data_IF_184360479163
#
_entry.id   IF_184360479163
#
_cell.length_a   1.000
_cell.length_b   1.000
_cell.length_c   1.000
_cell.angle_alpha   90.00
_cell.angle_beta   90.00
_cell.angle_gamma   90.00
#
_symmetry.space_group_name_H-M   'P 1'
#
loop_
_entity.id
_entity.type
_entity.pdbx_description
1 polymer ?
#
# COMPACT_ATOMS: atom_id res chain seq x y z
N UNK A 1 -35.93 -40.62 -0.35
CA UNK A 1 -35.24 -40.26 0.48
C UNK A 1 -35.51 -38.86 0.91
N UNK A 2 -34.71 -37.77 -0.17
CA UNK A 2 -34.91 -36.39 0.12
C UNK A 2 -36.00 -35.94 0.40
N UNK A 3 -37.25 -36.24 0.00
CA UNK A 3 -38.61 -35.32 0.24
C UNK A 3 -39.30 -36.35 1.59
N UNK A 4 -38.99 -37.42 2.09
CA UNK A 4 -39.18 -38.37 3.49
C UNK A 4 -38.75 -37.97 4.87
N UNK A 5 -37.06 -37.96 4.17
CA UNK A 5 -36.25 -37.70 5.56
C UNK A 5 -35.32 -36.40 5.78
N UNK A 6 -35.65 -35.92 4.32
CA UNK A 6 -34.90 -34.51 4.22
C UNK A 6 -33.34 -34.52 4.21
N UNK A 7 -32.44 -33.70 4.24
CA UNK A 7 -31.01 -33.39 4.51
C UNK A 7 -30.67 -32.77 5.67
N UNK A 8 -29.55 -32.99 6.17
CA UNK A 8 -29.37 -31.88 7.17
C UNK A 8 -28.56 -30.53 6.82
N UNK A 9 -27.50 -30.67 6.08
CA UNK A 9 -26.80 -29.81 5.78
C UNK A 9 -27.37 -28.82 4.27
N UNK A 10 -27.77 -27.70 4.36
CA UNK A 10 -28.18 -27.07 3.29
C UNK A 10 -27.11 -26.82 2.17
N UNK A 11 -25.71 -27.14 2.20
CA UNK A 11 -25.11 -27.53 1.48
C UNK A 11 -23.87 -27.90 1.65
N UNK A 12 -23.39 -28.74 0.66
CA UNK A 12 -21.92 -30.26 1.05
C UNK A 12 -21.19 -30.07 0.44
N UNK A 13 -20.99 -28.94 -0.61
CA UNK A 13 -19.06 -28.90 -1.70
C UNK A 13 -18.85 -27.44 -1.95
N UNK A 14 -17.64 -27.56 -1.30
CA UNK A 14 -16.92 -26.70 -2.44
C UNK A 14 -15.60 -26.77 -2.81
N UNK A 15 -15.05 -25.96 -3.12
CA UNK A 15 -13.47 -26.21 -3.79
C UNK A 15 -13.04 -24.90 -3.20
N UNK A 16 -12.26 -25.26 -2.15
CA UNK A 16 -11.37 -24.26 -1.35
C UNK A 16 -9.95 -24.20 -2.25
N UNK A 17 -9.56 -23.26 -1.80
CA UNK A 17 -7.92 -22.97 -2.34
C UNK A 17 -7.41 -24.22 -1.49
N UNK A 18 -5.97 -24.65 -1.75
CA UNK A 18 -5.65 -25.60 -1.25
C UNK A 18 -3.79 -26.06 -1.12
N UNK A 19 -3.53 -24.81 -1.41
CA UNK A 19 -2.64 -24.29 -1.58
C UNK A 19 -1.37 -25.01 -0.18
N UNK A 20 -1.31 -25.01 1.20
CA UNK A 20 -1.01 -25.77 2.10
C UNK A 20 -0.79 -27.18 2.09
N UNK A 21 -2.14 -27.37 1.87
CA UNK A 21 -2.69 -29.08 1.81
C UNK A 21 -2.42 -29.85 0.82
N UNK A 22 -2.65 -28.98 -0.61
CA UNK A 22 -2.13 -29.99 -1.54
C UNK A 22 -0.73 -30.19 -1.66
N UNK A 23 -0.18 -29.14 -1.48
CA UNK A 23 1.64 -29.76 -0.67
C UNK A 23 1.92 -30.65 0.28
N UNK A 24 0.82 -30.63 1.07
CA UNK A 24 1.18 -31.80 2.22
C UNK A 24 0.45 -33.10 2.19
N UNK A 25 0.18 -32.87 0.88
CA UNK A 25 -1.14 -34.49 0.17
C UNK A 25 -0.24 -34.66 -1.17
N UNK A 26 1.00 -33.61 -1.66
CA UNK A 26 1.72 -34.36 -2.13
C UNK A 26 0.88 -34.23 -3.98
N UNK A 27 -0.05 -33.43 -4.06
CA UNK A 27 -0.43 -33.31 -5.44
C UNK A 27 -1.27 -31.87 -5.48
N UNK A 28 -2.13 -31.96 -6.67
CA UNK A 28 -2.38 -31.02 -7.30
C UNK A 28 -3.17 -29.81 -6.61
N UNK A 29 -3.27 -28.22 -6.66
CA UNK A 29 -4.48 -27.74 -5.99
C UNK A 29 -5.86 -27.52 -6.43
N UNK A 30 -6.44 -28.33 -5.96
CA UNK A 30 -8.13 -28.55 -6.06
C UNK A 30 -8.24 -28.89 -8.15
N UNK A 31 -8.67 -28.24 -8.53
CA UNK A 31 -8.92 -28.16 -10.34
C UNK A 31 -8.40 -27.50 -10.69
N UNK A 32 -7.23 -26.62 -10.42
CA UNK A 32 -6.27 -26.15 -10.56
C UNK A 32 -5.09 -27.22 -12.13
N UNK A 33 -4.55 -26.87 -13.25
CA UNK A 33 -3.64 -27.70 -13.60
C UNK A 33 -2.63 -27.38 -12.68
N UNK A 34 -1.23 -28.35 -12.94
CA UNK A 34 -0.50 -28.18 -12.39
C UNK A 34 0.34 -27.02 -12.89
N UNK A 35 0.68 -26.07 -12.13
CA UNK A 35 1.37 -24.57 -12.36
C UNK A 35 3.21 -24.77 -13.00
N UNK A 36 3.79 -25.86 -12.89
CA UNK A 36 5.19 -25.81 -12.86
C UNK A 36 5.03 -27.14 -12.46
N UNK A 37 5.67 -28.35 -13.01
CA UNK A 37 6.07 -30.18 -12.92
C UNK A 37 7.76 -29.59 -12.34
N UNK A 38 8.48 -28.54 -12.45
CA UNK A 38 9.43 -28.62 -12.21
C UNK A 38 9.92 -27.04 -11.43
N UNK A 39 9.84 -26.57 -10.08
CA UNK A 39 10.68 -25.39 -9.86
C UNK A 39 12.02 -25.27 -8.51
N UNK A 40 12.08 -24.27 -8.05
CA UNK A 40 13.02 -24.28 -6.96
C UNK A 40 12.40 -23.35 -6.11
N UNK A 41 13.22 -23.97 -4.80
CA UNK A 41 12.49 -23.44 -3.21
C UNK A 41 13.97 -22.62 -2.80
N UNK A 42 13.76 -22.08 -2.08
CA UNK A 42 15.10 -21.58 -1.06
C UNK A 42 14.09 -21.98 0.55
N UNK A 43 15.33 -22.23 0.70
CA UNK A 43 15.32 -22.66 2.48
C UNK A 43 16.42 -21.91 3.41
N UNK A 44 15.94 -21.12 3.85
CA UNK A 44 16.77 -20.19 4.85
C UNK A 44 17.29 -20.70 5.73
N UNK A 45 18.81 -20.96 5.72
CA UNK A 45 20.03 -21.65 5.97
C UNK A 45 20.82 -20.61 7.25
N UNK A 46 21.56 -21.58 7.96
CA UNK A 46 22.56 -20.76 9.08
C UNK A 46 23.97 -20.87 8.26
N UNK A 47 25.04 -20.48 8.15
CA UNK A 47 25.58 -20.42 7.14
C UNK A 47 27.17 -21.36 8.00
N UNK A 48 26.79 -21.34 9.53
CA UNK A 48 27.59 -22.36 10.12
C UNK A 48 27.55 -23.95 9.86
N UNK A 49 26.72 -23.93 9.46
CA UNK A 49 26.17 -25.49 8.91
C UNK A 49 26.66 -26.22 7.96
N UNK A 50 27.32 -27.32 8.40
CA UNK A 50 28.23 -27.95 7.72
C UNK A 50 27.72 -28.87 6.65
N UNK A 51 26.42 -29.09 6.46
CA UNK A 51 25.92 -30.32 5.47
C UNK A 51 25.21 -28.81 4.52
N UNK A 52 25.41 -28.02 4.44
CA UNK A 52 24.57 -26.65 3.70
C UNK A 52 25.25 -25.65 2.96
N UNK A 53 24.80 -25.89 1.78
CA UNK A 53 25.12 -24.65 0.50
C UNK A 53 24.41 -23.57 0.91
N UNK A 54 25.01 -22.13 0.37
CA UNK A 54 24.87 -20.69 0.48
C UNK A 54 24.25 -20.35 -1.11
N UNK A 55 23.38 -20.28 -1.71
CA UNK A 55 22.88 -20.66 -2.82
C UNK A 55 22.84 -18.86 -3.42
N UNK A 56 22.11 -18.00 -2.18
CA UNK A 56 21.26 -17.18 -2.31
C UNK A 56 22.11 -15.84 -0.90
N UNK A 57 22.17 -15.13 -0.92
CA UNK A 57 22.27 -14.02 0.24
C UNK A 57 21.01 -12.67 -0.29
N UNK A 58 20.27 -12.38 0.47
CA UNK A 58 19.65 -11.47 0.31
C UNK A 58 19.98 -10.24 1.42
N UNK A 59 19.28 -8.83 0.43
CA UNK A 59 19.88 -7.34 1.25
C UNK A 59 19.61 -7.25 2.67
N UNK A 60 19.14 -8.48 3.92
CA UNK A 60 18.95 -8.51 5.19
C UNK A 60 20.11 -9.14 5.37
N UNK A 61 20.89 -9.74 4.48
CA UNK A 61 21.96 -10.78 5.02
C UNK A 61 22.08 -12.03 5.20
N UNK A 62 20.41 -12.55 5.04
CA UNK A 62 20.00 -13.73 5.24
C UNK A 62 20.26 -14.89 4.32
N UNK A 63 21.17 -16.16 4.47
CA UNK A 63 21.48 -16.93 3.56
C UNK A 63 20.58 -17.98 3.54
N UNK A 64 20.51 -18.30 1.47
CA UNK A 64 19.40 -19.74 1.72
C UNK A 64 20.16 -20.26 0.93
N UNK A 65 19.79 -21.48 0.78
CA UNK A 65 19.79 -22.89 0.00
C UNK A 65 18.87 -23.05 -0.76
N UNK A 66 18.68 -23.23 -1.76
CA UNK A 66 18.12 -23.29 -3.82
C UNK A 66 18.03 -25.08 -3.58
N UNK A 67 16.91 -25.22 -3.79
CA UNK A 67 16.86 -27.07 -4.09
C UNK A 67 15.65 -26.76 -4.95
N UNK A 68 15.59 -28.20 -5.91
CA UNK A 68 14.73 -28.01 -7.16
C UNK A 68 13.68 -29.03 -6.68
N UNK A 69 12.13 -28.59 -6.89
CA UNK A 69 11.42 -29.69 -6.23
C UNK A 69 10.55 -30.14 -7.25
N UNK A 70 10.88 -31.83 -7.75
CA UNK A 70 9.54 -32.31 -8.88
C UNK A 70 8.54 -32.60 -8.24
N UNK A 71 7.29 -32.39 -9.21
CA UNK A 71 6.14 -32.20 -8.61
C UNK A 71 6.16 -33.82 -8.56
N UNK A 72 5.27 -34.77 -7.63
CA UNK A 72 5.17 -35.89 -7.58
C UNK A 72 4.83 -37.23 -8.42
N UNK A 73 4.01 -36.71 -9.26
CA UNK A 73 3.61 -37.63 -10.57
C UNK A 73 4.62 -37.50 -11.66
N UNK A 74 5.69 -36.40 -11.63
CA UNK A 74 6.69 -36.28 -12.30
C UNK A 74 7.72 -36.83 -12.07
N UNK A 75 7.53 -37.13 -10.74
CA UNK A 75 8.95 -38.20 -10.08
C UNK A 75 8.62 -39.52 -10.37
N UNK A 76 7.50 -39.58 -11.05
CA UNK A 76 6.57 -41.30 -11.02
C UNK A 76 7.24 -41.50 -12.24
N UNK A 77 7.00 -40.60 -13.06
CA UNK A 77 7.54 -40.63 -14.60
C UNK A 77 8.80 -40.61 -14.93
N UNK A 78 9.55 -39.78 -14.19
CA UNK A 78 11.33 -40.40 -13.75
C UNK A 78 11.72 -41.35 -13.62
N UNK A 79 11.45 -41.97 -12.61
CA UNK A 79 11.46 -43.35 -11.77
C UNK A 79 11.41 -44.25 -12.95
N UNK A 80 10.24 -44.15 -13.95
CA UNK A 80 9.73 -45.14 -14.88
C UNK A 80 10.37 -45.35 -16.22
N UNK A 81 11.19 -43.65 -16.52
CA UNK A 81 12.21 -43.80 -17.55
C UNK A 81 13.81 -43.76 -16.99
N UNK A 82 13.76 -44.23 -15.93
CA UNK A 82 15.10 -44.58 -15.65
C UNK A 82 15.88 -43.24 -14.97
N UNK A 83 15.40 -42.19 -14.66
CA UNK A 83 16.17 -40.80 -14.29
C UNK A 83 15.74 -40.99 -12.79
N UNK A 84 16.90 -40.03 -12.24
CA UNK A 84 17.03 -40.05 -10.99
C UNK A 84 16.55 -38.78 -10.04
N UNK A 85 15.40 -38.28 -9.60
CA UNK A 85 15.08 -37.57 -9.18
C UNK A 85 16.11 -36.87 -7.82
N UNK A 86 17.05 -37.70 -7.63
CA UNK A 86 17.94 -37.12 -6.21
C UNK A 86 19.31 -36.34 -6.82
N UNK A 87 19.31 -36.55 -8.04
CA UNK A 87 20.18 -35.97 -9.00
C UNK A 87 20.27 -34.17 -9.22
N UNK A 88 21.11 -33.36 -9.03
CA UNK A 88 20.83 -32.28 -9.29
C UNK A 88 21.07 -31.65 -10.71
N UNK A 89 19.88 -31.64 -11.41
CA UNK A 89 19.94 -31.28 -12.94
C UNK A 89 19.97 -30.03 -13.28
N UNK A 90 21.08 -29.23 -14.19
CA UNK A 90 20.92 -27.94 -14.58
C UNK A 90 19.26 -27.47 -15.64
N UNK A 91 18.98 -26.18 -15.36
CA UNK A 91 18.31 -25.88 -16.43
C UNK A 91 17.47 -26.43 -17.46
N UNK A 92 18.84 -26.15 -18.18
CA UNK A 92 19.08 -27.47 -19.29
C UNK A 92 18.70 -28.59 -19.40
N UNK A 93 19.06 -29.47 -18.60
CA UNK A 93 18.40 -30.26 -18.64
C UNK A 93 16.92 -30.69 -17.87
N UNK A 94 16.16 -29.83 -16.91
CA UNK A 94 15.16 -29.97 -16.99
C UNK A 94 14.01 -29.61 -17.87
N UNK A 95 14.82 -28.58 -18.72
CA UNK A 95 14.18 -28.13 -19.83
C UNK A 95 13.30 -29.39 -20.68
N UNK A 96 14.67 -30.07 -21.18
CA UNK A 96 14.73 -31.21 -21.97
C UNK A 96 13.88 -32.02 -21.40
N UNK A 97 14.26 -32.63 -19.84
CA UNK A 97 13.42 -33.60 -19.28
C UNK A 97 11.81 -33.34 -19.29
N UNK A 98 11.27 -32.03 -19.06
CA UNK A 98 10.06 -31.38 -19.50
C UNK A 98 9.56 -31.81 -20.69
N UNK A 99 9.95 -31.69 -21.37
CA UNK A 99 9.98 -31.24 -23.15
C UNK A 99 9.58 -33.13 -23.35
N UNK A 100 10.20 -34.27 -22.91
CA UNK A 100 10.01 -35.49 -23.05
C UNK A 100 8.64 -35.96 -22.00
N UNK A 101 8.35 -35.42 -21.07
CA UNK A 101 7.60 -36.05 -20.06
C UNK A 101 6.07 -35.90 -20.80
N UNK A 102 4.75 -36.11 -20.10
CA UNK A 102 3.60 -35.85 -20.46
C UNK A 102 2.82 -34.40 -20.42
N UNK A 103 3.97 -33.81 -19.38
CA UNK A 103 3.47 -32.51 -19.47
C UNK A 103 4.03 -31.38 -19.89
N UNK A 104 4.63 -31.85 -20.71
CA UNK A 104 5.01 -30.54 -22.24
C UNK A 104 4.00 -30.23 -22.67
N UNK A 105 3.92 -28.66 -23.01
CA UNK A 105 2.49 -28.42 -22.95
C UNK A 105 1.19 -28.56 -22.66
N UNK A 106 1.46 -28.66 -21.19
CA UNK A 106 0.29 -29.32 -20.39
C UNK A 106 -0.13 -28.54 -18.98
N UNK A 107 0.91 -27.60 -18.82
CA UNK A 107 0.89 -26.24 -17.29
C UNK A 107 -0.60 -25.31 -17.74
N UNK A 108 -0.20 -25.03 -16.19
CA UNK A 108 -1.21 -23.89 -16.16
C UNK A 108 -1.02 -22.49 -17.22
N UNK A 109 -0.16 -22.68 -17.90
CA UNK A 109 0.29 -21.86 -18.87
C UNK A 109 -0.08 -22.22 -20.25
N UNK A 110 0.12 -23.39 -20.48
CA UNK A 110 0.09 -23.87 -21.86
C UNK A 110 -1.80 -24.14 -22.10
N UNK A 111 -2.26 -24.45 -21.08
CA UNK A 111 -3.91 -24.76 -20.84
C UNK A 111 -4.63 -23.24 -21.47
N UNK A 112 -5.27 -23.22 -22.38
CA UNK A 112 -6.13 -21.97 -22.93
C UNK A 112 -7.22 -21.80 -21.39
N UNK A 113 -7.16 -20.75 -21.83
CA UNK A 113 -7.82 -19.59 -20.33
C UNK A 113 -9.17 -19.72 -20.49
N UNK A 114 -9.60 -19.97 -22.14
CA UNK A 114 -11.57 -20.01 -22.06
C UNK A 114 -11.84 -21.08 -21.63
N UNK A 115 -10.77 -22.51 -22.34
CA UNK A 115 -11.38 -23.47 -21.82
C UNK A 115 -11.34 -24.09 -20.70
N UNK A 116 -10.03 -23.03 -19.55
CA UNK A 116 -9.87 -23.14 -18.15
C UNK A 116 -11.59 -22.58 -17.72
N UNK A 117 -11.80 -21.69 -17.72
CA UNK A 117 -13.33 -21.40 -17.37
C UNK A 117 -14.70 -21.84 -17.74
N UNK A 118 -14.31 -22.87 -19.44
CA UNK A 118 -15.77 -23.67 -19.18
C UNK A 118 -15.33 -25.06 -18.45
N UNK A 119 -14.49 -25.31 -18.35
CA UNK A 119 -14.09 -26.31 -17.65
C UNK A 119 -14.66 -26.19 -15.90
N UNK A 120 -14.15 -24.80 -15.24
CA UNK A 120 -14.89 -24.58 -13.83
C UNK A 120 -16.42 -24.43 -13.98
N UNK A 121 -16.71 -23.85 -15.08
CA UNK A 121 -18.57 -24.05 -15.17
C UNK A 121 -19.06 -25.09 -15.39
N UNK A 122 -18.70 -26.14 -15.76
CA UNK A 122 -19.20 -27.39 -15.77
C UNK A 122 -18.97 -28.32 -14.93
N UNK A 123 -17.84 -27.78 -13.63
CA UNK A 123 -18.13 -28.02 -12.15
C UNK A 123 -18.98 -27.85 -11.82
N UNK A 124 -18.99 -26.47 -11.78
CA UNK A 124 -19.74 -25.52 -10.75
C UNK A 124 -21.19 -26.06 -11.03
N UNK A 125 -22.05 -26.70 -12.09
CA UNK A 125 -23.14 -27.20 -11.54
C UNK A 125 -23.52 -28.61 -10.92
N UNK A 126 -22.28 -28.91 -10.36
CA UNK A 126 -22.29 -29.84 -9.08
C UNK A 126 -21.59 -29.30 -7.71
N UNK A 127 -21.57 -28.44 -8.10
CA UNK A 127 -20.83 -27.47 -6.44
C UNK A 127 -21.76 -26.73 -5.88
N UNK A 128 -22.73 -26.51 -4.58
CA UNK A 128 -23.60 -26.05 -3.99
C UNK A 128 -23.48 -24.66 -3.78
N UNK A 129 -21.76 -24.59 -2.86
CA UNK A 129 -21.08 -23.41 -2.87
C UNK A 129 -20.46 -22.99 -4.13
N UNK A 130 -18.59 -22.13 -3.51
CA UNK A 130 -18.58 -21.29 -5.50
C UNK A 130 -16.98 -22.55 -5.51
N UNK A 131 -16.64 -22.46 -6.56
CA UNK A 131 -15.19 -22.81 -7.16
C UNK A 131 -13.75 -21.78 -6.58
N UNK A 132 -12.64 -21.87 -5.70
CA UNK A 132 -11.66 -21.25 -5.89
C UNK A 132 -10.70 -21.29 -6.72
N UNK A 133 -10.43 -20.75 -7.97
CA UNK A 133 -9.50 -21.50 -8.98
C UNK A 133 -9.46 -19.67 -9.49
N UNK A 134 -7.90 -19.61 -9.65
CA UNK A 134 -6.84 -18.07 -10.17
C UNK A 134 -6.66 -18.57 -12.09
N UNK A 135 -7.36 -17.68 -12.62
CA UNK A 135 -6.89 -17.73 -14.21
C UNK A 135 -5.61 -16.79 -14.07
N UNK A 136 -4.41 -17.15 -14.15
CA UNK A 136 -3.11 -17.01 -14.10
C UNK A 136 -3.37 -16.51 -15.28
N UNK A 137 -2.55 -15.00 -15.94
CA UNK A 137 -2.42 -14.55 -17.46
C UNK A 137 -1.06 -13.81 -17.26
N UNK A 138 -0.37 -13.77 -18.72
CA UNK A 138 0.96 -13.48 -18.66
C UNK A 138 1.22 -11.81 -18.29
N UNK A 139 1.79 -10.80 -18.55
CA UNK A 139 1.57 -9.08 -18.27
C UNK A 139 1.57 -8.61 -19.48
N UNK A 140 1.74 -8.85 -20.58
CA UNK A 140 1.62 -8.19 -21.94
C UNK A 140 0.11 -8.83 -22.73
N UNK A 141 -1.04 -9.74 -21.47
CA UNK A 141 -2.49 -9.84 -21.98
C UNK A 141 -3.18 -8.41 -22.24
N UNK A 142 -3.77 -8.20 -23.34
CA UNK A 142 -4.98 -7.33 -23.39
C UNK A 142 -6.22 -6.65 -22.57
N UNK A 143 -6.57 -6.14 -22.34
CA UNK A 143 -7.92 -6.24 -21.41
C UNK A 143 -8.93 -6.68 -22.05
N UNK A 144 -9.17 -6.84 -23.42
CA UNK A 144 -10.54 -7.34 -24.31
C UNK A 144 -10.27 -8.82 -23.91
N UNK A 145 -9.10 -9.77 -23.75
CA UNK A 145 -9.08 -10.78 -23.18
C UNK A 145 -9.97 -11.01 -22.10
N UNK A 146 -9.49 -9.97 -20.56
CA UNK A 146 -9.72 -10.49 -19.32
C UNK A 146 -11.33 -10.04 -19.78
N UNK A 147 -11.93 -9.44 -19.94
CA UNK A 147 -13.41 -8.97 -20.74
C UNK A 147 -14.13 -10.46 -21.13
N UNK A 148 -13.04 -10.61 -21.91
CA UNK A 148 -14.11 -12.24 -23.08
C UNK A 148 -13.78 -13.11 -21.72
N UNK A 149 -13.32 -12.94 -20.90
CA UNK A 149 -12.95 -14.21 -19.68
C UNK A 149 -14.20 -14.24 -18.93
N UNK A 150 -14.17 -12.61 -18.31
CA UNK A 150 -15.46 -12.39 -17.55
C UNK A 150 -16.84 -12.93 -18.29
N UNK A 151 -17.06 -12.43 -19.25
CA UNK A 151 -18.09 -12.70 -20.07
C UNK A 151 -18.39 -14.33 -20.36
N UNK A 152 -17.03 -15.30 -20.68
CA UNK A 152 -17.39 -16.34 -20.39
C UNK A 152 -17.78 -17.01 -19.56
N UNK A 153 -17.05 -17.02 -18.27
CA UNK A 153 -17.38 -17.12 -16.92
C UNK A 153 -18.92 -17.03 -16.55
N UNK A 154 -19.39 -15.55 -16.98
CA UNK A 154 -20.96 -15.44 -16.35
C UNK A 154 -21.63 -16.56 -17.41
N UNK A 155 -21.12 -16.72 -18.44
CA UNK A 155 -21.86 -17.89 -19.70
C UNK A 155 -21.88 -19.16 -19.12
N UNK A 156 -20.74 -19.68 -18.59
CA UNK A 156 -20.92 -20.67 -18.44
C UNK A 156 -21.28 -21.07 -16.83
N UNK A 157 -21.99 -20.56 -16.14
CA UNK A 157 -22.32 -20.33 -15.25
C UNK A 157 -21.73 -20.56 -13.65
N UNK A 158 -20.45 -19.94 -13.51
CA UNK A 158 -19.32 -19.45 -12.69
C UNK A 158 -20.33 -18.39 -11.61
N UNK A 159 -20.01 -18.91 -10.35
CA UNK A 159 -20.23 -18.53 -9.28
C UNK A 159 -19.51 -17.02 -8.96
N UNK A 160 -18.40 -17.39 -9.28
CA UNK A 160 -17.36 -16.12 -9.26
C UNK A 160 -15.88 -16.27 -10.25
N UNK A 161 -15.61 -15.49 -10.53
CA UNK A 161 -14.63 -16.22 -11.53
C UNK A 161 -13.01 -14.45 -10.53
N UNK A 162 -11.80 -15.06 -10.77
CA UNK A 162 -10.81 -14.73 -10.39
C UNK A 162 -9.70 -14.40 -11.78
N UNK A 163 -8.69 -13.80 -11.89
CA UNK A 163 -8.34 -13.24 -12.61
C UNK A 163 -6.97 -12.51 -11.95
N UNK A 164 -5.49 -13.26 -12.08
CA UNK A 164 -4.16 -12.34 -11.64
C UNK A 164 -3.40 -11.89 -13.21
N UNK A 165 -3.24 -10.99 -13.49
CA UNK A 165 -2.48 -10.62 -14.31
C UNK A 165 -0.69 -10.89 -13.57
N UNK A 166 0.23 -11.18 -14.54
CA UNK A 166 1.66 -11.13 -13.58
C UNK A 166 2.15 -9.92 -14.02
N UNK A 167 2.93 -10.08 -13.09
CA UNK A 167 3.65 -8.58 -13.08
C UNK A 167 2.47 -7.30 -12.12
N UNK A 168 1.19 -7.79 -12.16
CA UNK A 168 -0.10 -6.39 -11.97
C UNK A 168 -0.11 -6.27 -10.10
N UNK A 169 1.01 -7.20 -9.58
CA UNK A 169 1.01 -7.19 -7.78
C UNK A 169 2.63 -7.35 -7.59
N UNK A 170 3.28 -6.62 -7.26
CA UNK A 170 4.56 -7.13 -6.74
C UNK A 170 4.98 -8.41 -5.99
N UNK A 171 5.53 -9.34 -6.29
CA UNK A 171 6.21 -10.65 -4.80
C UNK A 171 5.02 -11.90 -5.27
N UNK A 172 4.36 -11.90 -6.62
CA UNK A 172 3.93 -13.66 -5.86
C UNK A 172 4.73 -14.90 -6.26
N UNK A 173 5.35 -14.56 -6.99
CA UNK A 173 5.77 -16.11 -7.39
C UNK A 173 7.16 -15.48 -8.53
N UNK A 174 8.44 -15.82 -8.06
CA UNK A 174 10.04 -15.53 -9.43
C UNK A 174 9.58 -17.62 -9.69
N UNK A 175 9.44 -17.16 -10.67
CA UNK A 175 9.76 -18.08 -12.11
C UNK A 175 11.22 -18.44 -12.49
N UNK A 176 11.72 -20.02 -12.31
CA UNK A 176 13.31 -19.98 -12.69
C UNK A 176 13.78 -19.41 -13.70
N UNK A 177 13.18 -19.15 -14.50
CA UNK A 177 14.25 -18.26 -15.69
C UNK A 177 14.66 -16.99 -15.23
N UNK A 178 16.03 -17.89 -15.73
CA UNK A 178 17.18 -16.67 -15.09
C UNK A 178 16.78 -15.89 -16.33
N UNK A 179 16.45 -14.83 -16.03
CA UNK A 179 15.80 -13.40 -16.95
C UNK A 179 16.97 -13.02 -16.73
N UNK A 180 18.46 -13.34 -17.48
CA UNK A 180 19.68 -12.41 -17.97
C UNK A 180 19.49 -11.58 -19.11
N UNK A 181 18.28 -11.40 -19.65
CA UNK A 181 18.28 -10.25 -20.85
C UNK A 181 16.48 -9.61 -20.18
N UNK A 182 16.36 -9.71 -19.32
CA UNK A 182 14.88 -8.64 -18.63
C UNK A 182 15.93 -7.84 -17.52
N UNK A 183 16.54 -6.81 -17.83
CA UNK A 183 16.60 -5.54 -16.58
C UNK A 183 16.08 -4.14 -17.88
N UNK A 184 14.32 -4.89 -17.70
CA UNK A 184 13.78 -3.58 -17.27
C UNK A 184 13.38 -4.12 -16.18
N UNK A 185 14.09 -3.59 -15.07
CA UNK A 185 13.04 -3.43 -13.39
C UNK A 185 12.22 -2.74 -14.07
N UNK A 186 11.14 -3.23 -13.15
CA UNK A 186 9.69 -2.23 -12.69
C UNK A 186 10.12 -0.69 -12.75
N UNK A 187 9.47 -0.13 -13.74
CA UNK A 187 9.57 1.41 -14.55
C UNK A 187 9.92 1.91 -12.69
N UNK A 188 10.99 2.23 -12.51
CA UNK A 188 11.17 3.11 -10.86
C UNK A 188 9.86 3.62 -10.68
N UNK A 189 9.14 3.61 -9.65
CA UNK A 189 7.86 4.41 -9.05
C UNK A 189 8.68 5.55 -9.53
N UNK A 190 8.16 6.24 -11.21
CA UNK A 190 8.96 7.50 -10.89
C UNK A 190 8.18 8.65 -9.87
N UNK A 191 8.82 8.95 -8.90
CA UNK A 191 8.10 9.71 -8.21
C UNK A 191 7.51 10.99 -9.08
N UNK A 192 6.29 11.13 -8.61
CA UNK A 192 5.40 12.29 -9.29
C UNK A 192 6.29 13.12 -9.52
N UNK A 193 6.38 13.95 -10.56
CA UNK A 193 7.47 15.01 -11.14
C UNK A 193 6.76 16.37 -10.25
N UNK A 194 6.30 16.06 -9.51
CA UNK A 194 5.65 17.27 -8.28
C UNK A 194 6.24 16.86 -7.01
N UNK A 195 7.76 16.74 -6.79
CA UNK A 195 8.46 17.09 -5.97
C UNK A 195 9.77 18.59 -6.46
N UNK A 196 8.72 19.37 -6.08
CA UNK A 196 9.87 20.44 -6.48
C UNK A 196 10.49 20.38 -5.06
N UNK A 197 11.47 20.91 -5.49
CA UNK A 197 13.08 20.47 -4.11
C UNK A 197 12.94 21.57 -3.39
N UNK A 198 12.71 21.19 -2.21
CA UNK A 198 12.24 21.61 -0.97
C UNK A 198 13.32 23.26 -1.15
N UNK A 199 13.02 24.51 -0.76
CA UNK A 199 13.91 25.23 -0.84
C UNK A 199 14.54 25.19 0.58
N UNK A 200 16.00 25.83 0.63
CA UNK A 200 16.43 26.14 1.85
C UNK A 200 15.61 26.58 2.98
N UNK A 201 15.07 27.89 2.57
CA UNK A 201 14.44 29.36 3.08
C UNK A 201 12.45 28.91 2.51
N UNK A 202 11.66 28.36 3.75
CA UNK A 202 10.73 28.63 3.50
C UNK A 202 9.42 30.18 4.45
N UNK A 203 8.88 30.58 4.06
CA UNK A 203 7.81 31.39 4.77
C UNK A 203 7.14 30.53 5.44
N UNK A 204 6.82 31.17 6.70
CA UNK A 204 6.27 29.86 7.52
C UNK A 204 4.83 31.13 8.59
N UNK A 205 4.04 30.48 8.66
CA UNK A 205 2.93 31.00 9.42
C UNK A 205 2.43 30.28 10.71
N UNK A 206 2.81 31.01 12.13
CA UNK A 206 2.85 30.55 13.58
C UNK A 206 0.87 30.53 13.82
N UNK A 207 -0.06 28.93 13.74
CA UNK A 207 -0.84 28.67 14.25
C UNK A 207 -0.86 28.44 15.72
N UNK A 208 -1.69 29.11 16.63
CA UNK A 208 -1.29 28.59 18.43
C UNK A 208 -2.80 27.95 18.33
N UNK A 209 -3.33 27.06 18.82
CA UNK A 209 -4.12 26.06 19.33
C UNK A 209 -3.83 25.86 20.77
N UNK A 210 -5.14 24.98 21.32
CA UNK A 210 -5.06 24.13 22.95
C UNK A 210 -5.39 23.07 22.82
N UNK A 211 -4.41 22.50 22.90
CA UNK A 211 -4.78 21.22 23.12
C UNK A 211 -4.90 20.29 24.47
N UNK A 212 -6.33 20.11 24.76
CA UNK A 212 -6.85 19.44 26.14
C UNK A 212 -6.19 20.85 27.55
N UNK A 213 -5.03 20.83 27.90
CA UNK A 213 -4.69 21.73 29.15
C UNK A 213 -3.45 22.13 28.71
N UNK A 214 -2.87 22.18 27.67
CA UNK A 214 -1.75 22.31 27.08
C UNK A 214 -2.02 23.24 26.09
N UNK A 215 -0.97 24.10 25.62
CA UNK A 215 -1.11 25.10 25.00
C UNK A 215 0.07 24.52 23.64
N UNK A 216 -0.03 24.38 22.34
CA UNK A 216 0.37 24.07 21.42
C UNK A 216 0.38 25.24 20.36
N UNK A 217 1.40 25.37 19.48
CA UNK A 217 2.03 25.95 18.17
C UNK A 217 2.46 25.01 17.38
N UNK A 218 1.51 25.49 15.85
CA UNK A 218 2.06 24.89 14.70
C UNK A 218 2.49 25.98 14.05
N UNK A 219 3.62 25.45 13.22
CA UNK A 219 4.65 26.32 12.20
C UNK A 219 3.76 25.91 10.51
N UNK A 220 3.13 26.75 9.73
CA UNK A 220 2.83 26.18 8.57
C UNK A 220 4.04 26.65 7.83
N UNK A 221 4.72 25.91 6.93
CA UNK A 221 5.43 26.24 5.94
C UNK A 221 4.94 26.49 4.58
N UNK A 222 5.06 27.56 3.94
CA UNK A 222 4.68 27.97 2.44
C UNK A 222 5.49 27.92 1.06
N UNK A 223 4.81 27.80 0.34
CA UNK A 223 5.54 27.68 -0.93
C UNK A 223 4.84 27.94 -1.91
N UNK A 224 4.83 29.43 -2.49
CA UNK A 224 4.05 29.93 -3.52
C UNK A 224 3.16 30.27 -2.85
N UNK A 225 2.49 30.52 -1.47
CA UNK A 225 1.79 31.09 -0.62
C UNK A 225 0.68 29.40 -0.68
N UNK A 226 0.64 28.29 -0.84
CA UNK A 226 0.30 27.00 -0.70
C UNK A 226 1.32 26.23 0.86
N UNK A 227 0.43 25.77 1.40
CA UNK A 227 0.81 25.09 2.56
C UNK A 227 1.49 23.86 2.17
N UNK A 228 2.53 23.86 2.30
CA UNK A 228 3.80 22.94 1.77
C UNK A 228 4.31 22.00 3.01
N UNK A 229 4.46 22.39 4.55
CA UNK A 229 4.84 21.60 5.25
C UNK A 229 4.15 21.92 6.64
N UNK A 230 4.21 21.49 7.65
CA UNK A 230 3.61 21.17 9.05
C UNK A 230 4.63 20.62 10.20
N UNK A 231 5.01 21.73 11.17
CA UNK A 231 5.61 21.72 12.51
C UNK A 231 4.74 21.73 13.57
N UNK A 232 4.76 21.08 14.56
CA UNK A 232 3.42 21.32 15.61
C UNK A 232 4.22 20.93 16.80
N UNK A 233 4.06 21.59 18.45
CA UNK A 233 4.78 21.22 19.35
C UNK A 233 4.33 21.85 20.31
N UNK A 234 4.80 21.70 21.61
CA UNK A 234 4.49 22.89 23.08
C UNK A 234 4.69 23.96 22.92
N UNK A 235 4.04 24.75 23.35
CA UNK A 235 4.32 25.85 23.87
C UNK A 235 4.18 26.14 25.09
N UNK A 236 5.56 25.81 25.79
CA UNK A 236 5.80 25.78 27.29
C UNK A 236 6.91 26.57 27.63
N UNK A 237 6.84 27.24 28.32
CA UNK A 237 8.04 28.34 29.05
C UNK A 237 9.62 27.45 29.52
N UNK A 238 9.37 26.78 29.90
CA UNK A 238 11.01 25.46 30.33
C UNK A 238 11.29 24.37 29.30
N UNK A 239 10.50 23.47 28.58
CA UNK A 239 11.04 22.64 27.34
C UNK A 239 10.58 23.01 26.54
N UNK A 240 9.49 24.52 25.90
CA UNK A 240 8.73 23.92 24.89
C UNK A 240 9.29 25.27 23.94
N UNK A 241 8.73 25.64 22.95
CA UNK A 241 8.91 26.90 21.83
C UNK A 241 8.17 28.15 22.52
N UNK A 242 9.48 28.87 23.26
CA UNK A 242 9.09 30.14 23.73
C UNK A 242 9.08 31.08 22.64
N UNK A 243 7.85 31.33 21.93
CA UNK A 243 7.70 32.24 21.00
C UNK A 243 6.35 33.93 21.05
N UNK A 244 6.91 34.98 21.36
CA UNK A 244 5.95 35.79 21.66
C UNK A 244 4.48 36.11 20.97
N UNK A 245 3.50 36.36 21.82
CA UNK A 245 2.34 36.30 21.43
C UNK A 245 2.04 37.76 20.01
N UNK A 246 2.84 37.79 19.90
CA UNK A 246 3.00 39.30 18.57
C UNK A 246 3.89 38.24 17.08
N UNK A 247 4.47 37.52 17.25
CA UNK A 247 4.75 36.65 16.05
C UNK A 247 3.40 35.59 15.54
N UNK A 248 3.60 36.27 14.53
CA UNK A 248 2.24 35.60 13.49
C UNK A 248 2.97 34.81 12.42
N UNK A 249 4.10 35.51 11.73
CA UNK A 249 4.54 34.98 10.59
C UNK A 249 6.35 34.37 11.01
N UNK A 250 7.03 33.65 9.84
CA UNK A 250 8.61 33.65 9.99
C UNK A 250 8.47 32.84 8.82
N UNK A 251 10.09 32.46 9.31
CA UNK A 251 10.49 31.59 8.19
C UNK A 251 11.38 30.24 8.43
N UNK A 252 11.26 29.22 8.13
CA UNK A 252 11.43 27.95 8.31
C UNK A 252 12.84 27.60 7.00
N UNK A 253 14.44 26.98 8.22
CA UNK A 253 15.57 27.23 7.49
C UNK A 253 15.82 25.79 7.80
N UNK A 254 16.23 25.24 6.95
CA UNK A 254 16.42 23.66 6.34
C UNK A 254 17.94 24.23 6.54
N UNK A 255 18.52 23.48 8.15
CA UNK A 255 20.39 23.39 8.31
C UNK A 255 20.81 21.85 8.12
N UNK A 256 21.97 21.77 7.49
CA UNK A 256 22.46 20.47 7.67
C UNK A 256 23.76 20.29 8.74
N UNK A 257 24.10 19.60 9.81
CA UNK A 257 24.87 19.51 10.97
C UNK A 257 25.98 19.17 10.47
N UNK A 258 27.32 19.23 11.11
CA UNK A 258 28.34 18.35 10.74
C UNK A 258 28.58 16.86 10.58
N UNK A 259 27.48 16.42 11.32
CA UNK A 259 27.00 15.07 11.66
C UNK A 259 26.29 14.54 11.04
N UNK A 260 26.02 15.26 9.80
CA UNK A 260 24.94 14.82 8.68
C UNK A 260 23.49 14.81 9.28
N UNK A 261 23.06 15.26 10.18
CA UNK A 261 21.95 15.55 10.48
C UNK A 261 20.76 16.58 10.33
N UNK A 262 19.85 16.44 9.68
CA UNK A 262 18.78 17.63 9.04
C UNK A 262 18.52 18.32 10.29
N UNK A 263 18.59 19.48 10.47
CA UNK A 263 17.63 20.56 11.50
C UNK A 263 16.95 21.48 11.00
N UNK A 264 15.56 21.60 11.67
CA UNK A 264 15.12 22.93 11.33
C UNK A 264 14.72 23.55 12.17
N UNK A 265 15.13 24.93 11.62
CA UNK A 265 15.10 25.91 12.35
C UNK A 265 13.75 27.12 12.17
N UNK A 266 13.45 27.89 12.98
CA UNK A 266 12.29 29.31 12.88
C UNK A 266 12.67 30.62 12.80
N UNK A 267 13.08 31.05 11.93
CA UNK A 267 13.37 32.54 12.39
C UNK A 267 12.49 33.34 11.96
N UNK A 268 11.99 34.54 13.04
CA UNK A 268 11.14 35.58 13.45
C UNK A 268 11.86 36.81 13.31
N UNK A 269 11.24 37.81 12.93
CA UNK A 269 12.14 39.51 13.40
C UNK A 269 11.08 40.15 14.89
N UNK A 270 11.94 40.38 15.66
CA UNK A 270 10.94 40.91 15.99
C UNK A 270 10.58 42.55 16.10
N UNK A 271 9.57 43.16 17.39
CA UNK A 271 9.43 44.09 17.06
C UNK A 271 10.51 45.60 16.71
N UNK A 272 11.71 45.46 16.98
CA UNK A 272 13.24 46.25 17.10
C UNK A 272 13.94 45.91 15.15
N UNK A 273 13.34 44.71 14.50
CA UNK A 273 14.25 44.71 13.80
C UNK A 273 15.10 43.20 13.81
N UNK A 274 15.78 42.70 15.04
CA UNK A 274 15.97 41.77 15.13
C UNK A 274 16.06 40.53 15.15
N UNK A 275 16.75 39.40 14.24
CA UNK A 275 16.34 38.57 13.52
C UNK A 275 16.75 37.67 14.90
N UNK A 276 15.40 36.61 15.43
CA UNK A 276 15.55 35.80 16.46
C UNK A 276 15.75 34.54 15.69
N UNK A 277 16.27 33.37 16.18
CA UNK A 277 16.01 31.87 15.39
C UNK A 277 15.62 31.23 16.61
N UNK A 278 14.94 30.25 16.20
CA UNK A 278 14.28 29.03 17.28
C UNK A 278 14.88 27.98 16.55
N UNK A 279 16.11 27.39 17.28
CA UNK A 279 16.99 26.17 16.70
C UNK A 279 16.18 24.77 17.06
N UNK A 280 15.96 23.92 15.95
CA UNK A 280 15.94 22.44 16.28
C UNK A 280 14.55 21.94 16.52
N UNK A 281 13.11 22.81 15.72
CA UNK A 281 12.36 22.46 15.54
C UNK A 281 11.94 20.90 16.16
N UNK A 282 12.37 20.41 14.66
CA UNK A 282 12.31 18.90 14.99
C UNK A 282 12.78 18.18 16.14
N UNK A 283 13.87 18.47 16.65
CA UNK A 283 14.08 17.38 17.88
C UNK A 283 12.93 18.19 19.45
N UNK A 284 12.48 19.24 19.57
CA UNK A 284 11.98 20.01 20.85
C UNK A 284 10.37 18.86 20.43
N UNK A 285 10.15 18.56 20.15
CA UNK A 285 9.20 17.54 19.65
C UNK A 285 8.82 16.09 19.88
N UNK A 286 7.67 15.68 20.80
CA UNK A 286 8.04 14.28 21.22
C UNK A 286 7.89 13.39 19.74
N UNK A 287 8.41 12.37 19.50
CA UNK A 287 8.72 11.37 18.43
C UNK A 287 7.52 11.30 17.58
N UNK A 288 6.18 10.69 18.50
CA UNK A 288 4.84 9.97 17.67
C UNK A 288 4.24 11.40 17.31
N UNK A 289 4.28 12.81 17.54
CA UNK A 289 3.41 14.17 16.99
C UNK A 289 4.02 14.10 15.77
N UNK A 290 5.82 14.17 16.27
CA UNK A 290 6.74 14.46 14.89
C UNK A 290 6.61 13.72 13.55
N UNK A 291 6.59 12.06 13.79
CA UNK A 291 6.25 11.13 13.04
C UNK A 291 4.47 11.45 11.91
N UNK A 292 3.69 12.01 13.01
CA UNK A 292 1.60 12.51 12.23
C UNK A 292 2.47 13.91 11.25
N UNK A 293 2.89 14.52 11.79
CA UNK A 293 3.38 16.06 11.50
C UNK A 293 4.10 15.94 9.65
N UNK A 294 5.18 14.60 9.89
CA UNK A 294 5.83 14.78 8.99
C UNK A 294 5.10 13.81 7.78
N UNK A 295 4.24 12.86 8.16
CA UNK A 295 2.90 12.23 7.30
C UNK A 295 2.33 13.14 6.92
N UNK A 296 1.66 14.31 7.67
CA UNK A 296 1.09 15.45 6.93
C UNK A 296 1.85 16.28 5.78
N UNK A 297 3.00 17.02 6.31
CA UNK A 297 3.69 17.58 5.43
C UNK A 297 4.19 16.50 4.10
N UNK A 298 4.31 15.11 4.25
CA UNK A 298 4.47 14.29 3.01
C UNK A 298 3.35 14.52 1.94
N UNK A 299 2.23 14.42 2.77
CA UNK A 299 0.78 14.75 1.87
C UNK A 299 0.66 16.05 1.02
N UNK A 300 1.13 17.18 1.76
CA UNK A 300 0.82 18.83 1.20
C UNK A 300 2.07 18.66 0.24
N UNK A 301 3.07 18.04 0.61
CA UNK A 301 4.43 18.35 -0.31
C UNK A 301 3.82 17.74 -1.72
N UNK A 302 2.88 16.67 -1.87
CA UNK A 302 2.12 16.44 -3.54
C UNK A 302 0.64 17.16 -3.48
N UNK A 303 0.99 18.54 -3.13
CA UNK A 303 0.14 19.10 -3.60
C UNK A 303 -1.22 19.04 -3.82
N UNK A 304 -2.25 17.67 -2.80
CA UNK A 304 -3.17 17.08 -2.67
C UNK A 304 -3.88 18.27 -1.53
N UNK A 305 -4.97 18.67 -2.47
CA UNK A 305 -6.13 19.77 -2.23
C UNK A 305 -6.36 19.31 -0.48
N UNK A 306 -6.16 20.60 -0.33
CA UNK A 306 -6.44 21.24 1.59
C UNK A 306 -7.66 19.90 1.99
N UNK A 307 -9.17 20.33 1.37
CA UNK A 307 -10.02 19.78 2.15
C UNK A 307 -10.07 18.32 2.21
N UNK A 308 -8.95 17.50 0.74
CA UNK A 308 -8.91 16.47 1.00
C UNK A 308 -7.56 15.98 2.44
N UNK A 309 -7.05 17.06 2.77
CA UNK A 309 -5.91 16.62 3.24
C UNK A 309 -6.84 16.82 4.81
N UNK A 310 -7.45 17.84 5.07
CA UNK A 310 -8.15 17.85 6.28
C UNK A 310 -9.07 16.93 6.13
N UNK A 311 -9.83 16.10 5.47
CA UNK A 311 -10.78 15.06 5.52
C UNK A 311 -9.50 13.70 6.08
N UNK A 312 -8.71 13.81 5.69
CA UNK A 312 -7.63 12.71 6.17
C UNK A 312 -6.91 12.87 6.99
N UNK A 313 -6.55 14.27 7.86
CA UNK A 313 -6.57 14.34 9.24
C UNK A 313 -7.57 14.06 10.31
N UNK A 314 -8.68 14.51 9.57
CA UNK A 314 -9.80 14.14 10.43
C UNK A 314 -10.22 12.81 10.87
N UNK A 315 -10.02 11.99 9.66
CA UNK A 315 -10.53 9.76 9.86
C UNK A 315 -9.11 9.50 10.10
N UNK A 316 -7.80 10.25 11.20
CA UNK A 316 -7.04 9.35 11.72
C UNK A 316 -8.07 9.49 12.93
N UNK A 317 -7.97 8.09 13.15
CA UNK A 317 -8.74 6.98 14.67
C UNK A 317 -7.45 6.94 15.34
N UNK A 318 -7.03 7.41 16.36
CA UNK A 318 -5.46 7.36 17.38
C UNK A 318 -6.47 7.06 18.70
N UNK A 319 -5.22 6.09 19.17
CA UNK A 319 -5.61 5.43 20.90
C UNK A 319 -5.81 6.22 21.70
N UNK A 320 -4.82 7.31 21.93
CA UNK A 320 -4.92 8.49 22.44
C UNK A 320 -5.80 9.67 22.35
N UNK A 321 -6.55 9.81 23.38
CA UNK A 321 -7.37 11.22 23.34
C UNK A 321 -6.48 12.68 23.33
N UNK A 322 -5.31 12.69 23.72
CA UNK A 322 -4.55 14.12 22.98
C UNK A 322 -4.02 13.96 22.01
N UNK A 323 -4.06 13.39 21.39
CA UNK A 323 -3.65 13.08 19.87
C UNK A 323 -5.17 13.19 19.17
N UNK A 324 -6.61 12.73 19.71
CA UNK A 324 -7.33 12.96 18.75
C UNK A 324 -7.76 14.64 18.84
N UNK A 325 -7.36 15.18 19.86
CA UNK A 325 -7.45 16.64 20.02
C UNK A 325 -6.39 17.63 19.36
N UNK A 326 -5.61 17.10 19.68
CA UNK A 326 -4.39 17.36 18.72
C UNK A 326 -4.54 17.89 17.05
N UNK A 327 -4.92 16.46 16.51
CA UNK A 327 -5.84 16.71 14.74
C UNK A 327 -6.70 17.80 15.05
N UNK A 328 -7.78 18.27 15.71
CA UNK A 328 -8.43 18.82 15.30
C UNK A 328 -7.74 20.67 15.54
N UNK A 329 -6.74 20.59 16.26
CA UNK A 329 -5.87 21.76 16.35
C UNK A 329 -4.99 22.18 14.79
N UNK A 330 -4.45 20.60 14.32
CA UNK A 330 -3.95 20.81 12.67
C UNK A 330 -5.21 21.05 11.82
N UNK A 331 -6.11 20.70 11.92
CA UNK A 331 -7.56 20.75 11.00
C UNK A 331 -8.13 22.05 11.07
N UNK A 332 -7.80 22.74 12.17
CA UNK A 332 -8.04 24.39 12.15
C UNK A 332 -7.28 25.50 11.41
N UNK A 333 -5.38 24.45 11.72
CA UNK A 333 -4.39 25.82 10.90
C UNK A 333 -4.82 25.49 9.66
N UNK A 334 -5.17 24.03 8.96
CA UNK A 334 -4.94 24.03 7.45
C UNK A 334 -6.17 24.59 7.06
N UNK A 335 -7.24 24.61 7.59
CA UNK A 335 -8.52 25.71 7.05
C UNK A 335 -8.70 26.78 6.59
N UNK A 336 -7.29 27.40 7.23
CA UNK A 336 -6.78 29.19 7.08
C UNK A 336 -6.63 29.03 5.90
N UNK A 337 -6.54 27.88 4.85
CA UNK A 337 -5.24 28.19 3.60
C UNK A 337 -6.94 27.70 2.34
N UNK A 338 -7.84 27.10 2.77
CA UNK A 338 -9.52 27.25 2.06
C UNK A 338 -9.41 28.33 1.46
N UNK A 339 -9.54 28.43 -0.14
CA UNK A 339 -9.51 29.93 -0.66
C UNK A 339 -11.18 30.09 -0.18
N UNK A 340 -11.38 31.24 0.04
CA UNK A 340 -12.57 32.16 -0.16
C UNK A 340 -13.86 31.81 -1.10
N UNK A 341 -14.90 31.34 -0.91
CA UNK A 341 -15.68 30.54 -2.34
C UNK A 341 -15.80 29.25 -2.15
N UNK A 342 -14.96 28.71 -1.96
CA UNK A 342 -14.92 27.17 -1.84
C UNK A 342 -16.39 26.19 -1.36
N UNK A 343 -16.53 25.60 -2.36
CA UNK A 343 -17.68 24.95 -1.85
C UNK A 343 -17.78 23.72 -0.91
N UNK A 344 -18.52 23.71 0.21
CA UNK A 344 -18.29 22.60 1.08
C UNK A 344 -19.14 21.00 0.37
N UNK A 345 -18.55 20.80 -0.65
CA UNK A 345 -19.18 19.04 -1.22
C UNK A 345 -19.88 18.32 0.00
N UNK A 346 -21.31 18.05 0.06
CA UNK A 346 -21.24 16.81 1.17
C UNK A 346 -21.58 17.21 2.78
N UNK A 347 -22.09 18.81 3.02
CA UNK A 347 -22.07 19.29 4.41
C UNK A 347 -23.36 20.22 3.94
N UNK A 348 -24.31 19.38 4.81
CA UNK A 348 -25.86 20.35 4.74
C UNK A 348 -25.64 21.46 5.96
N UNK A 349 -26.74 22.44 5.69
CA UNK A 349 -26.56 23.37 6.71
C UNK A 349 -27.22 23.01 8.03
N UNK A 350 -27.17 23.00 8.85
CA UNK A 350 -28.06 22.69 10.13
C UNK A 350 -28.54 23.26 10.10
N UNK A 351 -28.78 24.61 10.07
CA UNK A 351 -29.69 25.21 10.21
C UNK A 351 -31.31 25.54 8.76
N UNK A 352 -30.73 25.01 7.66
CA UNK A 352 -32.03 25.19 6.89
C UNK A 352 -31.70 23.96 6.08
N UNK A 353 -31.07 23.44 6.32
CA UNK A 353 -30.80 21.53 5.37
C UNK A 353 -30.32 21.47 3.95
N UNK A 354 -30.03 22.94 3.64
CA UNK A 354 -28.69 23.14 2.19
C UNK A 354 -27.67 22.83 2.28
N UNK A 355 -27.41 22.36 0.71
CA UNK A 355 -26.07 22.00 1.00
C UNK A 355 -24.99 22.87 -0.10
N UNK A 356 -25.59 24.31 0.39
CA UNK A 356 -24.67 25.68 -0.25
C UNK A 356 -24.56 26.44 0.65
N UNK A 357 -22.91 25.09 1.31
CA UNK A 357 -22.34 25.74 2.54
C UNK A 357 -20.94 26.18 1.55
N UNK A 358 -20.58 27.38 2.14
CA UNK A 358 -19.06 28.05 1.55
C UNK A 358 -18.43 28.50 2.47
N UNK A 359 -17.06 28.22 2.30
CA UNK A 359 -16.00 28.72 3.48
C UNK A 359 -15.51 30.06 3.08
N UNK A 360 -16.01 31.06 4.45
CA UNK A 360 -15.42 32.40 3.89
C UNK A 360 -14.71 32.79 5.40
N UNK A 361 -13.27 32.99 5.03
CA UNK A 361 -12.43 34.01 6.07
C UNK A 361 -12.42 32.87 7.32
N UNK A 362 -12.41 31.28 7.03
CA UNK A 362 -12.29 30.16 8.16
C UNK A 362 -13.47 29.89 8.82
N UNK A 363 -14.64 30.53 8.39
CA UNK A 363 -16.24 29.92 8.75
C UNK A 363 -16.66 29.29 7.95
N UNK A 364 -17.38 28.63 7.99
CA UNK A 364 -18.58 27.90 7.38
C UNK A 364 -20.09 28.66 7.11
N UNK A 365 -20.24 29.42 6.35
CA UNK A 365 -21.69 29.85 6.05
C UNK A 365 -22.31 29.65 5.19
N UNK A 366 -23.91 29.53 5.90
CA UNK A 366 -24.65 29.40 4.04
C UNK A 366 -25.22 30.39 3.41
N UNK A 367 -25.17 30.18 2.34
CA UNK A 367 -25.58 31.62 1.04
C UNK A 367 -27.00 31.66 1.21
N UNK A 368 -27.31 30.38 1.55
CA UNK A 368 -29.37 30.28 1.71
C UNK A 368 -29.72 31.01 2.75
N UNK A 369 -28.97 31.01 3.73
CA UNK A 369 -29.82 31.14 5.16
C UNK A 369 -28.83 32.58 6.33
N UNK A 370 -27.85 32.53 5.92
CA UNK A 370 -26.57 33.73 6.35
C UNK A 370 -26.16 32.66 7.41
N UNK A 371 -26.93 31.91 8.05
CA UNK A 371 -25.99 30.74 9.31
C UNK A 371 -24.33 30.86 9.30
N UNK A 372 -23.75 31.69 9.83
CA UNK A 372 -22.06 30.94 9.67
C UNK A 372 -21.73 30.00 11.20
N UNK A 373 -21.19 29.26 10.66
CA UNK A 373 -19.90 28.42 11.58
C UNK A 373 -18.52 28.57 11.95
N UNK A 374 -18.11 29.21 12.85
CA UNK A 374 -16.43 29.45 13.00
C UNK A 374 -16.86 28.11 13.78
N UNK A 375 -14.94 27.40 13.47
CA UNK A 375 -14.91 26.85 14.58
C UNK A 375 -13.08 26.71 15.25
#
# INVERSE_FOLDING_TARGET
DMKKYGRRNIACLTIAPTGTTSLMTQTTSGIEPVFLPVYKRRRKVNPNDTNVHVDFVDETGDAFEEYIVFHHKFVTWMEANGYDPVRRYTQEEIDELVAKSPYYKATSNDVDWLMKVKMQGRIQKWVDHSISVTINLPNDVDEDLVNRLYVEAWKSGCKGCTVYRDGSRSGVLISTKSDKDKKEGLPPCKPPTVVEVRPRILEADVVRFQNNKEKWVAFVGLLDGHPYEIFTGLQDDDEGILLPKSVTCGRIIKNVDEDGTKRYDFQFENKRGYKTTIEGLSEKFNKEYWNYAKLISGVLRYRMPIEQVIKLVGSLQLNSESINTWKNGVERALKKYIQDGTEAKGKKCPNCGNETLVYQEGCLICTTCGASRCG
#
